data_IF_060482827554
#
_entry.id   IF_060482827554
#
_cell.length_a   1.000
_cell.length_b   1.000
_cell.length_c   1.000
_cell.angle_alpha   90.00
_cell.angle_beta   90.00
_cell.angle_gamma   90.00
#
_symmetry.space_group_name_H-M   'P 1'
#
loop_
_entity.id
_entity.type
_entity.pdbx_description
1 polymer ?
#
# COMPACT_ATOMS: atom_id res chain seq x y z
N UNK A 1 9.02 10.21 33.85
CA UNK A 1 9.69 11.46 34.57
C UNK A 1 11.20 10.85 34.54
N UNK A 2 12.23 11.57 34.40
CA UNK A 2 13.61 11.18 33.97
C UNK A 2 14.03 10.23 33.00
N UNK A 3 14.72 11.04 31.73
CA UNK A 3 16.13 11.91 32.16
C UNK A 3 16.07 12.77 31.02
N UNK A 4 16.03 14.12 30.94
CA UNK A 4 15.95 15.36 30.43
C UNK A 4 17.72 15.85 30.68
N UNK A 5 18.31 15.24 31.26
CA UNK A 5 19.42 15.69 31.90
C UNK A 5 20.57 15.66 30.16
N UNK A 6 20.52 14.99 29.65
CA UNK A 6 21.41 14.87 28.15
C UNK A 6 21.46 16.41 27.90
N UNK A 7 19.72 16.90 27.11
CA UNK A 7 19.61 17.84 26.19
C UNK A 7 19.82 18.89 27.15
N UNK A 8 19.25 18.71 28.91
CA UNK A 8 19.43 19.82 29.64
C UNK A 8 21.04 20.60 29.67
N UNK A 9 21.83 19.20 29.59
CA UNK A 9 23.44 19.03 29.48
C UNK A 9 23.59 20.13 28.28
N UNK A 10 23.21 19.41 27.03
CA UNK A 10 23.69 20.24 25.51
C UNK A 10 23.22 21.77 25.16
N UNK A 11 21.82 21.80 25.80
CA UNK A 11 21.80 23.38 25.97
C UNK A 11 22.35 24.50 27.00
N UNK A 12 22.90 23.53 28.04
CA UNK A 12 23.79 24.33 29.02
C UNK A 12 25.08 24.74 28.45
N UNK A 13 25.82 23.78 27.72
CA UNK A 13 26.87 23.60 26.99
C UNK A 13 26.96 25.14 25.66
N UNK A 14 26.00 25.00 25.16
CA UNK A 14 25.68 25.74 23.93
C UNK A 14 25.31 27.38 24.60
N UNK A 15 24.48 27.61 25.55
CA UNK A 15 24.33 28.83 26.32
C UNK A 15 25.63 29.21 27.05
N UNK A 16 26.44 28.63 27.66
CA UNK A 16 27.68 28.74 28.27
C UNK A 16 28.86 29.26 27.14
N UNK A 17 29.09 28.60 25.81
CA UNK A 17 29.56 29.26 24.87
C UNK A 17 29.08 30.36 24.16
N UNK A 18 27.85 30.63 24.29
CA UNK A 18 27.55 31.80 23.79
C UNK A 18 27.62 32.95 24.40
N UNK A 19 27.87 32.71 25.81
CA UNK A 19 28.36 33.60 26.88
C UNK A 19 29.83 33.58 27.08
N UNK A 20 30.75 32.48 26.42
CA UNK A 20 32.24 32.88 26.09
C UNK A 20 32.28 34.35 25.05
N UNK A 21 31.22 33.90 24.06
CA UNK A 21 31.62 34.84 22.99
C UNK A 21 31.62 36.19 23.26
N UNK A 22 31.06 36.57 24.45
CA UNK A 22 30.99 38.04 24.88
C UNK A 22 32.37 38.30 25.53
N UNK A 23 33.15 37.35 26.31
CA UNK A 23 34.46 37.79 26.62
C UNK A 23 35.71 38.02 25.52
N UNK A 24 35.46 36.90 24.37
CA UNK A 24 36.35 37.05 23.11
C UNK A 24 36.09 38.40 22.13
N UNK A 25 34.88 38.63 21.96
CA UNK A 25 34.78 39.99 21.62
C UNK A 25 35.05 40.93 22.36
N UNK A 26 35.06 41.02 23.48
CA UNK A 26 35.50 42.43 24.28
C UNK A 26 37.06 42.47 23.98
N UNK A 27 37.63 41.32 23.95
CA UNK A 27 38.99 40.96 23.77
C UNK A 27 39.70 41.44 22.60
N UNK A 28 39.22 40.94 21.51
CA UNK A 28 39.25 41.44 20.01
C UNK A 28 38.96 42.78 19.78
N UNK A 29 38.14 43.46 20.63
CA UNK A 29 37.68 45.07 20.41
C UNK A 29 38.28 45.88 21.34
N UNK A 30 39.14 45.27 21.83
CA UNK A 30 40.28 46.04 22.97
C UNK A 30 39.72 47.44 23.94
N UNK A 31 39.87 48.06 24.68
CA UNK A 31 39.95 48.76 25.76
C UNK A 31 38.67 49.74 25.38
N UNK A 32 38.15 50.03 24.23
CA UNK A 32 37.22 50.82 23.53
C UNK A 32 35.89 50.05 23.16
N UNK A 33 36.38 49.06 23.15
CA UNK A 33 34.84 48.12 22.58
C UNK A 33 34.01 48.05 23.35
N UNK A 34 34.62 47.47 25.07
CA UNK A 34 34.02 47.15 26.22
C UNK A 34 32.56 48.16 26.07
N UNK A 35 32.89 49.16 26.03
CA UNK A 35 32.24 50.21 26.32
C UNK A 35 31.42 50.22 25.26
N UNK A 36 31.27 49.85 23.94
CA UNK A 36 30.59 49.87 23.00
C UNK A 36 29.46 48.42 23.18
N UNK A 37 30.02 47.87 23.92
CA UNK A 37 29.00 46.38 23.96
C UNK A 37 28.33 46.32 24.97
N UNK A 38 28.89 47.15 26.24
CA UNK A 38 28.04 47.84 27.08
C UNK A 38 26.65 48.65 27.26
N UNK A 39 27.17 49.53 25.70
CA UNK A 39 26.10 50.65 25.44
C UNK A 39 25.31 49.59 24.80
N UNK A 40 25.53 49.02 23.65
CA UNK A 40 24.56 47.77 23.14
C UNK A 40 23.56 47.33 24.06
N UNK A 41 24.26 46.56 25.17
CA UNK A 41 23.33 45.72 25.85
C UNK A 41 22.66 46.54 26.58
N UNK A 42 22.60 47.51 27.39
CA UNK A 42 21.90 48.59 27.46
C UNK A 42 20.96 48.97 26.45
N UNK A 43 21.02 49.55 25.44
CA UNK A 43 20.34 49.76 24.16
C UNK A 43 19.42 48.66 24.08
N UNK A 44 19.72 47.52 23.87
CA UNK A 44 18.84 46.21 23.30
C UNK A 44 18.79 45.39 24.63
N UNK A 45 18.32 45.02 25.51
CA UNK A 45 18.17 44.17 27.06
C UNK A 45 17.88 43.11 26.22
N UNK A 46 19.16 42.32 26.05
CA UNK A 46 19.36 40.65 25.63
C UNK A 46 19.65 40.60 24.57
N UNK A 47 20.20 41.39 24.06
CA UNK A 47 21.28 41.17 22.43
C UNK A 47 22.27 40.15 22.60
N UNK A 48 23.31 39.96 23.52
CA UNK A 48 23.88 38.79 23.41
C UNK A 48 23.00 37.48 23.65
N UNK A 49 22.07 37.51 24.15
CA UNK A 49 21.20 36.49 24.55
C UNK A 49 20.25 35.85 22.98
N UNK A 50 20.04 36.67 22.19
CA UNK A 50 19.23 36.74 20.93
C UNK A 50 19.72 35.91 19.97
N UNK A 51 18.98 35.10 19.39
CA UNK A 51 19.61 33.95 17.98
C UNK A 51 19.98 34.48 17.14
N UNK A 52 20.20 35.96 16.93
CA UNK A 52 20.97 36.63 16.14
C UNK A 52 21.98 36.56 15.92
N UNK A 53 22.64 36.84 17.43
CA UNK A 53 24.29 37.02 17.67
C UNK A 53 24.76 35.64 17.42
N UNK A 54 24.01 34.58 17.78
CA UNK A 54 24.55 33.34 17.16
C UNK A 54 24.48 32.77 16.13
N UNK A 55 23.66 33.21 15.24
CA UNK A 55 23.54 33.24 13.79
C UNK A 55 25.14 34.17 12.99
N UNK A 56 24.91 35.43 13.36
CA UNK A 56 25.78 36.58 12.76
C UNK A 56 27.50 35.73 13.58
N UNK A 57 27.64 34.94 14.45
CA UNK A 57 29.04 33.97 14.76
C UNK A 57 29.49 32.98 13.87
N UNK A 58 27.88 32.39 13.19
CA UNK A 58 28.14 31.25 12.44
C UNK A 58 28.47 31.82 11.42
N UNK A 59 27.88 33.10 10.76
CA UNK A 59 28.34 33.25 9.49
C UNK A 59 29.74 33.67 9.07
N UNK A 60 30.23 33.77 10.24
CA UNK A 60 31.39 34.68 10.69
C UNK A 60 32.39 33.77 10.41
N UNK A 61 32.30 32.41 10.80
CA UNK A 61 33.07 31.20 11.16
C UNK A 61 33.74 30.70 10.48
N UNK A 62 34.75 30.10 9.88
CA UNK A 62 35.56 29.14 8.96
C UNK A 62 35.06 28.55 8.14
N UNK A 63 35.09 28.20 6.36
CA UNK A 63 34.43 27.66 5.80
C UNK A 63 33.45 26.20 5.97
N UNK A 64 35.06 25.30 6.90
CA UNK A 64 34.51 24.20 6.79
C UNK A 64 33.59 24.47 8.40
N UNK A 65 33.70 24.92 9.25
CA UNK A 65 32.46 25.15 10.34
C UNK A 65 31.54 25.73 10.05
N UNK A 66 31.31 26.30 9.30
CA UNK A 66 30.16 27.38 8.10
C UNK A 66 29.35 26.00 7.68
N UNK A 67 29.97 25.19 6.69
CA UNK A 67 29.05 23.65 6.15
C UNK A 67 28.89 22.75 6.77
N UNK A 68 29.54 22.33 7.86
CA UNK A 68 29.05 21.60 9.07
C UNK A 68 27.80 22.26 9.94
N UNK A 69 27.74 23.66 10.44
CA UNK A 69 26.43 24.16 10.94
C UNK A 69 25.31 24.60 9.67
N UNK A 70 25.39 24.82 8.54
CA UNK A 70 24.44 24.92 7.17
C UNK A 70 23.71 23.58 7.75
N UNK A 71 23.48 22.45 8.13
CA UNK A 71 22.88 20.90 8.29
C UNK A 71 22.09 20.92 9.78
N UNK A 72 22.64 22.43 10.50
CA UNK A 72 21.79 22.84 11.76
C UNK A 72 21.01 23.91 11.75
N UNK A 73 21.80 24.87 11.03
CA UNK A 73 20.71 26.27 11.02
C UNK A 73 21.04 26.92 9.45
N UNK A 74 19.95 27.19 8.84
CA UNK A 74 20.04 27.91 8.08
C UNK A 74 20.82 29.07 7.58
N UNK A 75 21.93 29.38 7.89
CA UNK A 75 22.96 30.46 7.57
C UNK A 75 22.66 31.42 6.95
N UNK A 76 22.23 30.80 5.60
CA UNK A 76 22.38 31.39 4.18
C UNK A 76 20.92 32.46 3.87
N UNK A 77 19.79 32.17 4.68
CA UNK A 77 18.58 32.98 4.83
C UNK A 77 18.61 33.45 5.60
N UNK A 78 19.19 34.00 6.58
CA UNK A 78 19.00 34.73 8.60
C UNK A 78 18.78 34.17 9.30
N UNK A 79 19.37 32.72 9.18
CA UNK A 79 18.91 31.80 10.57
C UNK A 79 17.57 31.92 11.00
N UNK A 80 16.53 31.54 9.71
CA UNK A 80 14.81 31.46 10.09
C UNK A 80 14.87 30.15 10.07
N UNK A 81 15.56 28.77 10.18
CA UNK A 81 15.18 27.81 9.79
C UNK A 81 16.62 26.93 11.36
N UNK A 82 15.76 26.10 11.86
CA UNK A 82 17.09 25.47 12.70
C UNK A 82 16.68 24.04 12.79
N UNK A 83 17.30 22.96 12.81
CA UNK A 83 17.59 21.57 12.33
C UNK A 83 17.77 20.95 13.91
N UNK A 84 16.93 20.18 15.00
CA UNK A 84 17.70 19.45 15.60
C UNK A 84 17.71 18.06 15.51
N UNK A 85 18.85 17.31 15.23
CA UNK A 85 19.05 15.91 14.71
C UNK A 85 18.93 15.09 16.18
N UNK A 86 17.94 14.14 16.20
CA UNK A 86 17.83 12.40 16.81
C UNK A 86 18.11 11.55 16.67
N UNK A 87 18.91 10.91 17.54
CA UNK A 87 19.83 10.66 16.29
C UNK A 87 19.04 9.16 17.71
N UNK A 88 18.19 8.19 17.34
CA UNK A 88 17.71 6.88 18.26
C UNK A 88 18.75 5.93 18.23
N UNK A 89 19.16 4.99 19.36
CA UNK A 89 20.05 3.72 19.44
C UNK A 89 19.36 2.38 18.96
N UNK A 90 18.28 2.53 18.29
CA UNK A 90 17.05 1.68 17.63
C UNK A 90 16.91 1.80 15.95
N UNK A 91 16.53 0.61 15.38
CA UNK A 91 16.34 0.73 13.64
C UNK A 91 15.01 1.69 13.61
N UNK A 92 14.87 2.11 12.40
CA UNK A 92 13.80 2.87 11.85
C UNK A 92 12.38 2.43 12.51
N UNK A 93 12.62 0.94 11.94
CA UNK A 93 11.44 0.15 11.65
C UNK A 93 10.99 -0.44 13.16
N UNK A 94 11.47 -0.68 14.43
CA UNK A 94 11.43 -0.71 15.77
C UNK A 94 9.60 -0.21 16.20
N UNK A 95 8.82 -0.44 16.85
CA UNK A 95 7.57 -0.02 17.69
C UNK A 95 8.10 1.18 18.66
N UNK A 96 9.00 1.04 19.12
CA UNK A 96 9.45 1.89 20.15
C UNK A 96 10.31 2.76 19.23
N UNK A 97 10.60 3.03 18.62
CA UNK A 97 10.87 4.23 17.09
C UNK A 97 10.12 5.11 16.75
N UNK A 98 8.91 4.22 16.78
CA UNK A 98 7.66 4.94 15.95
C UNK A 98 7.16 5.50 17.15
N UNK A 99 7.22 4.78 18.76
CA UNK A 99 6.97 5.80 20.09
C UNK A 99 7.55 7.25 20.18
N UNK A 100 8.63 7.04 20.17
CA UNK A 100 9.68 7.92 19.61
C UNK A 100 9.47 9.14 18.92
N UNK A 101 8.83 8.62 17.34
CA UNK A 101 8.42 9.67 16.62
C UNK A 101 7.08 10.18 17.22
N UNK A 102 6.15 9.47 17.57
CA UNK A 102 5.16 10.15 17.97
C UNK A 102 5.10 11.06 19.30
N UNK A 103 5.95 10.56 20.19
CA UNK A 103 6.11 11.59 21.40
C UNK A 103 7.28 12.91 20.88
N UNK A 104 8.27 12.93 20.28
CA UNK A 104 8.73 14.44 19.33
C UNK A 104 7.63 14.87 18.76
N UNK A 105 6.26 14.72 18.08
CA UNK A 105 5.72 14.98 17.28
C UNK A 105 4.54 15.80 18.43
N UNK A 106 4.52 15.23 19.34
CA UNK A 106 3.81 16.02 20.40
C UNK A 106 4.40 17.12 21.20
N UNK A 107 5.76 17.13 21.56
CA UNK A 107 6.39 18.25 22.04
C UNK A 107 6.28 19.14 21.10
N UNK A 108 7.04 19.01 19.79
CA UNK A 108 6.78 20.03 18.46
C UNK A 108 5.64 20.81 18.57
N UNK A 109 4.25 20.25 18.35
CA UNK A 109 3.12 20.38 18.54
C UNK A 109 2.71 21.15 19.57
N UNK A 110 2.98 21.14 20.90
CA UNK A 110 3.34 21.97 21.87
C UNK A 110 4.27 23.46 22.04
N UNK A 111 5.26 22.95 21.38
CA UNK A 111 6.05 24.39 21.19
C UNK A 111 5.79 25.32 19.48
N UNK A 112 4.79 24.91 19.12
CA UNK A 112 4.61 25.24 18.26
C UNK A 112 3.36 26.34 18.62
N UNK A 113 2.08 25.49 19.94
CA UNK A 113 1.59 26.43 20.13
C UNK A 113 2.07 27.51 21.14
N UNK A 114 3.25 27.26 21.91
CA UNK A 114 3.68 28.50 23.04
C UNK A 114 4.43 29.25 22.45
N UNK A 115 4.92 29.39 21.46
CA UNK A 115 5.87 30.00 20.53
C UNK A 115 5.31 30.63 19.20
N UNK A 116 4.49 30.02 18.67
CA UNK A 116 4.31 30.31 17.54
C UNK A 116 4.97 29.86 16.57
N UNK A 117 6.05 29.03 16.43
CA UNK A 117 7.41 28.63 15.85
C UNK A 117 6.19 27.75 14.41
N UNK A 118 6.97 27.36 13.07
CA UNK A 118 6.60 26.48 12.61
C UNK A 118 8.02 25.55 12.56
N UNK A 119 7.16 24.28 12.89
CA UNK A 119 8.19 23.09 12.88
C UNK A 119 7.90 22.12 12.38
N UNK A 120 8.50 21.04 11.83
CA UNK A 120 8.07 20.21 11.09
C UNK A 120 9.02 18.90 11.77
N UNK A 121 8.76 17.75 12.08
CA UNK A 121 8.99 16.38 12.14
C UNK A 121 9.44 15.52 10.84
N UNK A 122 10.87 15.29 10.69
CA UNK A 122 11.19 14.39 9.25
C UNK A 122 12.21 13.75 9.76
N UNK A 123 12.51 12.48 9.24
CA UNK A 123 14.05 12.07 9.07
C UNK A 123 13.20 10.53 8.74
N UNK A 124 13.93 9.58 8.58
CA UNK A 124 13.47 8.04 8.10
C UNK A 124 12.30 7.15 8.67
N UNK A 125 12.42 7.64 10.31
CA UNK A 125 11.59 6.85 11.16
C UNK A 125 9.60 7.86 11.03
N UNK A 126 10.31 9.24 10.88
CA UNK A 126 8.85 9.96 10.67
C UNK A 126 8.59 9.84 9.25
N UNK A 127 9.48 9.78 8.31
CA UNK A 127 8.74 8.75 6.80
C UNK A 127 7.97 7.82 6.99
N UNK A 128 8.44 6.64 7.55
CA UNK A 128 7.90 5.10 7.54
C UNK A 128 6.74 5.26 8.13
N UNK A 129 6.87 6.37 9.52
CA UNK A 129 5.29 6.19 9.95
C UNK A 129 3.96 7.14 9.36
N UNK A 130 4.79 7.61 8.99
CA UNK A 130 3.75 8.58 7.88
C UNK A 130 2.80 7.78 6.97
N UNK A 131 4.40 7.33 6.35
CA UNK A 131 3.89 6.09 4.96
C UNK A 131 3.07 4.98 5.73
N UNK A 132 3.14 4.29 6.33
CA UNK A 132 2.73 3.62 7.55
C UNK A 132 0.87 3.98 7.37
N UNK A 133 0.67 5.24 7.99
CA UNK A 133 -0.37 6.08 8.46
C UNK A 133 -0.87 6.35 7.47
N UNK A 134 -0.80 7.13 6.48
CA UNK A 134 -1.45 7.21 5.43
C UNK A 134 -1.86 5.72 4.44
N UNK A 135 -1.03 4.82 4.38
CA UNK A 135 -1.34 3.50 3.48
C UNK A 135 -2.64 3.05 4.14
N UNK A 136 -2.40 2.54 5.83
CA UNK A 136 -3.50 1.88 6.37
C UNK A 136 -5.04 3.10 5.90
N UNK A 137 -5.11 4.08 6.36
CA UNK A 137 -6.46 4.85 6.05
C UNK A 137 -6.64 4.90 4.55
N UNK A 138 -5.82 4.42 3.25
CA UNK A 138 -6.09 4.10 2.12
C UNK A 138 -6.80 2.54 1.82
N UNK A 139 -6.12 1.47 2.48
CA UNK A 139 -6.59 0.19 2.12
C UNK A 139 -8.30 0.05 2.04
N UNK A 140 -9.22 0.65 2.81
CA UNK A 140 -10.29 0.48 2.81
C UNK A 140 -10.60 1.53 1.59
N UNK A 141 -10.29 2.15 1.20
CA UNK A 141 -10.81 2.99 -0.11
C UNK A 141 -10.34 1.90 -1.42
N UNK A 142 -8.88 1.22 -1.56
CA UNK A 142 -8.31 1.21 -2.27
C UNK A 142 -9.08 -0.55 -2.16
N UNK A 143 -9.83 -1.13 -1.76
CA UNK A 143 -10.48 -2.12 -1.34
C UNK A 143 -11.63 -2.05 -2.03
N UNK A 144 -12.62 -0.91 -1.83
CA UNK A 144 -13.88 -0.24 -2.08
C UNK A 144 -13.57 -0.58 -3.61
N UNK A 145 -12.60 0.92 -3.83
CA UNK A 145 -12.32 0.94 -5.52
C UNK A 145 -11.95 -0.54 -6.48
N UNK A 146 -11.15 -0.93 -6.05
CA UNK A 146 -11.19 -2.35 -6.46
C UNK A 146 -11.95 -3.67 -6.56
N UNK A 147 -12.79 -3.49 -5.54
CA UNK A 147 -13.97 -4.16 -5.58
C UNK A 147 -15.14 -3.86 -6.84
N UNK A 148 -15.29 -2.77 -6.52
CA UNK A 148 -16.51 -1.90 -7.40
C UNK A 148 -15.70 -2.36 -9.22
N UNK A 149 -14.50 -1.66 -8.89
CA UNK A 149 -14.12 -1.71 -11.05
C UNK A 149 -14.32 -3.55 -11.03
N UNK A 150 -13.81 -4.43 -10.08
CA UNK A 150 -14.17 -5.60 -10.48
C UNK A 150 -15.40 -6.22 -10.82
N UNK A 151 -16.34 -5.55 -9.95
CA UNK A 151 -17.79 -6.02 -9.95
C UNK A 151 -18.36 -5.74 -10.87
N UNK A 152 -17.78 -4.10 -11.31
CA UNK A 152 -18.81 -3.96 -12.73
C UNK A 152 -17.95 -4.16 -13.66
N UNK A 153 -16.86 -4.43 -14.38
CA UNK A 153 -16.52 -5.09 -15.41
C UNK A 153 -16.95 -7.00 -15.29
N UNK A 154 -17.00 -7.63 -14.24
CA UNK A 154 -17.37 -8.75 -14.05
C UNK A 154 -19.31 -8.76 -14.43
N UNK A 155 -19.94 -7.62 -14.10
CA UNK A 155 -21.67 -7.43 -14.31
C UNK A 155 -21.41 -7.54 -15.90
N UNK A 156 -20.60 -6.76 -16.40
CA UNK A 156 -20.46 -5.86 -17.85
C UNK A 156 -20.07 -7.93 -18.75
N UNK A 157 -19.41 -8.78 -18.41
CA UNK A 157 -18.94 -9.64 -18.64
C UNK A 157 -19.85 -10.97 -18.97
N UNK A 158 -20.41 -10.98 -17.24
CA UNK A 158 -21.65 -12.00 -17.05
C UNK A 158 -22.99 -11.79 -17.06
N UNK A 159 -23.52 -10.51 -17.06
CA UNK A 159 -25.00 -9.91 -17.73
C UNK A 159 -25.41 -10.29 -16.06
N UNK A 160 -24.89 -10.46 -15.14
CA UNK A 160 -25.59 -10.97 -13.86
C UNK A 160 -25.17 -10.06 -12.91
N UNK A 161 -25.81 -9.35 -11.20
CA UNK A 161 -25.39 -9.00 -10.69
C UNK A 161 -24.77 -9.97 -9.28
N UNK A 162 -25.86 -11.18 -8.72
CA UNK A 162 -25.35 -11.70 -7.68
C UNK A 162 -23.93 -12.29 -8.30
N UNK A 163 -24.03 -12.98 -9.31
CA UNK A 163 -22.69 -13.76 -9.60
C UNK A 163 -21.12 -12.99 -9.91
N UNK A 164 -21.64 -11.73 -10.16
CA UNK A 164 -19.97 -10.88 -9.67
C UNK A 164 -20.04 -10.63 -8.41
N UNK A 165 -21.32 -10.38 -7.65
CA UNK A 165 -21.14 -10.26 -6.20
C UNK A 165 -20.25 -11.06 -5.44
N UNK A 166 -20.77 -12.21 -5.41
CA UNK A 166 -20.59 -14.00 -5.24
C UNK A 166 -18.79 -13.52 -5.18
N UNK A 167 -18.39 -13.24 -6.56
CA UNK A 167 -16.95 -13.32 -6.85
C UNK A 167 -16.05 -12.53 -6.11
N UNK A 168 -16.82 -10.83 -6.34
CA UNK A 168 -15.98 -10.86 -5.74
C UNK A 168 -15.78 -10.76 -4.17
N UNK A 169 -17.15 -11.05 -3.13
CA UNK A 169 -17.07 -11.64 -2.08
C UNK A 169 -16.29 -12.80 -1.56
N UNK A 170 -15.70 -13.51 -2.18
CA UNK A 170 -14.98 -14.64 -2.40
C UNK A 170 -13.53 -14.34 -2.66
N UNK A 171 -13.00 -13.97 -3.26
CA UNK A 171 -12.13 -12.49 -3.19
C UNK A 171 -11.51 -12.40 -2.03
N UNK A 172 -12.40 -11.70 -1.78
CA UNK A 172 -12.12 -10.56 -0.34
C UNK A 172 -11.95 -11.76 0.63
N UNK A 173 -12.58 -12.47 0.54
CA UNK A 173 -12.22 -13.71 1.33
C UNK A 173 -10.79 -14.34 1.20
N UNK A 174 -10.35 -14.76 0.23
CA UNK A 174 -8.99 -15.18 -0.25
C UNK A 174 -8.18 -14.47 0.97
N UNK A 175 -8.47 -12.61 0.33
CA UNK A 175 -7.46 -12.17 1.07
C UNK A 175 -7.54 -11.95 2.62
N UNK A 176 -8.35 -12.22 3.08
CA UNK A 176 -8.58 -12.10 4.63
C UNK A 176 -8.33 -13.56 4.96
N UNK A 177 -7.92 -14.72 4.31
CA UNK A 177 -7.12 -15.77 5.24
C UNK A 177 -6.28 -15.54 4.84
N UNK A 178 -5.42 -15.27 3.21
CA UNK A 178 -3.82 -14.83 3.29
C UNK A 178 -3.19 -14.10 4.42
N UNK A 179 -3.96 -12.60 4.74
CA UNK A 179 -3.71 -11.96 6.08
C UNK A 179 -3.82 -12.16 7.28
N UNK A 180 -4.46 -13.37 7.53
CA UNK A 180 -4.60 -14.03 8.53
C UNK A 180 -3.24 -15.13 9.11
N UNK A 181 -3.30 -15.49 7.94
CA UNK A 181 -2.15 -16.67 8.09
C UNK A 181 -0.12 -15.66 7.72
N UNK A 182 -0.82 -14.47 7.49
CA UNK A 182 0.24 -13.55 7.55
C UNK A 182 0.77 -13.17 9.34
N UNK A 183 -0.64 -12.63 9.73
CA UNK A 183 -0.37 -11.97 10.93
C UNK A 183 -0.27 -13.43 11.80
N UNK A 184 -0.69 -14.54 11.93
CA UNK A 184 -0.21 -15.59 12.57
C UNK A 184 1.00 -16.12 12.45
N UNK A 185 1.71 -15.71 11.30
CA UNK A 185 3.03 -16.37 11.12
C UNK A 185 3.99 -15.37 11.59
N UNK A 186 3.63 -14.21 11.71
CA UNK A 186 5.05 -12.95 11.27
C UNK A 186 4.47 -11.94 12.53
N UNK A 187 2.90 -11.91 13.34
CA UNK A 187 2.84 -10.97 14.62
C UNK A 187 3.01 -11.55 15.64
N UNK A 188 3.58 -11.27 16.73
CA UNK A 188 3.50 -11.31 18.04
C UNK A 188 4.67 -11.17 18.89
N UNK A 189 5.33 -11.60 20.08
CA UNK A 189 6.43 -10.98 20.49
C UNK A 189 7.75 -12.32 19.84
N UNK A 190 7.18 -13.21 19.31
CA UNK A 190 8.47 -14.86 19.12
C UNK A 190 7.50 -15.28 17.56
N UNK A 191 7.80 -14.82 16.61
CA UNK A 191 7.25 -15.09 15.21
C UNK A 191 7.82 -16.25 14.59
N UNK A 192 7.19 -17.01 14.22
CA UNK A 192 7.09 -18.79 13.64
C UNK A 192 8.26 -18.59 12.88
N UNK A 193 7.93 -17.09 11.73
CA UNK A 193 8.82 -17.78 10.54
C UNK A 193 10.21 -16.48 10.51
N UNK A 194 10.58 -16.10 11.73
CA UNK A 194 11.13 -14.90 11.96
C UNK A 194 10.56 -13.01 11.95
N UNK A 195 11.23 -12.40 12.11
CA UNK A 195 11.17 -10.64 11.74
C UNK A 195 10.83 -10.15 13.11
N UNK A 196 10.36 -8.54 13.30
CA UNK A 196 10.41 -7.60 13.98
C UNK A 196 9.23 -7.80 15.00
N UNK A 197 8.70 -9.24 14.62
CA UNK A 197 6.76 -9.06 14.66
C UNK A 197 5.68 -8.18 14.49
N UNK A 198 5.95 -7.72 13.41
CA UNK A 198 5.25 -6.85 12.54
C UNK A 198 5.28 -7.28 11.03
N UNK A 199 4.17 -6.79 10.42
CA UNK A 199 3.84 -6.86 9.04
C UNK A 199 4.35 -5.57 8.38
N UNK A 200 4.92 -5.63 7.07
CA UNK A 200 5.27 -4.31 6.87
C UNK A 200 4.11 -3.89 5.70
N UNK A 201 3.67 -3.19 6.05
CA UNK A 201 2.62 -2.09 5.63
C UNK A 201 2.68 -2.09 3.61
N UNK A 202 4.17 -2.09 3.35
CA UNK A 202 4.15 -2.48 1.89
C UNK A 202 3.75 -3.45 1.49
N UNK A 203 4.10 -4.36 2.11
CA UNK A 203 4.11 -5.67 1.51
C UNK A 203 2.79 -5.86 1.76
N UNK A 204 2.28 -5.72 2.55
CA UNK A 204 0.68 -6.17 2.64
C UNK A 204 0.09 -5.35 1.88
N UNK A 205 0.12 -4.15 1.13
CA UNK A 205 -0.45 -3.67 0.01
C UNK A 205 -0.26 -3.62 -0.76
N UNK A 206 1.08 -4.74 -1.17
CA UNK A 206 1.31 -5.27 -2.86
C UNK A 206 0.93 -6.64 -2.97
N UNK A 207 0.72 -7.52 -1.22
CA UNK A 207 -0.24 -8.70 -1.44
C UNK A 207 -1.28 -9.11 -1.71
N UNK A 208 -2.18 -7.74 -1.04
CA UNK A 208 -3.92 -7.11 -1.37
C UNK A 208 -3.80 -7.06 -2.97
N UNK A 209 -2.67 -5.99 -3.52
CA UNK A 209 -3.34 -5.64 -4.60
C UNK A 209 -2.74 -6.98 -5.73
N UNK A 210 -1.74 -7.39 -5.48
CA UNK A 210 -1.33 -8.54 -6.28
C UNK A 210 -2.17 -9.80 -6.35
N UNK A 211 -2.71 -9.75 -4.91
CA UNK A 211 -3.63 -10.96 -5.05
C UNK A 211 -4.83 -10.61 -5.52
N UNK A 212 -5.31 -9.52 -5.82
CA UNK A 212 -6.60 -8.84 -6.21
C UNK A 212 -6.44 -8.56 -7.83
N UNK A 213 -5.51 -8.57 -8.56
CA UNK A 213 -5.56 -8.71 -9.58
C UNK A 213 -5.54 -9.82 -10.47
N UNK A 214 -4.12 -11.08 -9.96
CA UNK A 214 -4.14 -12.15 -9.88
C UNK A 214 -5.87 -12.77 -9.66
N UNK A 215 -6.76 -13.01 -9.51
CA UNK A 215 -7.81 -13.53 -9.00
C UNK A 215 -9.20 -12.97 -10.04
N UNK A 216 -8.52 -11.48 -10.50
CA UNK A 216 -9.70 -10.94 -11.48
C UNK A 216 -9.03 -12.31 -13.01
N UNK A 217 -7.99 -12.12 -13.46
CA UNK A 217 -7.92 -12.93 -14.67
C UNK A 217 -8.28 -14.32 -14.47
N UNK A 218 -8.57 -14.95 -13.15
CA UNK A 218 -8.80 -16.32 -13.54
C UNK A 218 -10.28 -16.34 -13.14
N UNK A 219 -11.03 -15.23 -12.63
CA UNK A 219 -12.18 -15.21 -12.27
C UNK A 219 -13.37 -14.78 -13.43
N UNK A 220 -12.34 -14.37 -14.28
CA UNK A 220 -13.27 -13.94 -15.54
C UNK A 220 -12.96 -14.86 -16.74
N UNK A 221 -11.67 -15.71 -16.36
CA UNK A 221 -11.60 -16.86 -17.27
C UNK A 221 -13.11 -18.10 -16.89
N UNK A 222 -12.94 -18.39 -15.90
CA UNK A 222 -13.98 -19.54 -14.93
C UNK A 222 -15.35 -19.43 -15.31
N UNK A 223 -15.72 -18.05 -14.69
CA UNK A 223 -17.21 -17.88 -15.23
C UNK A 223 -17.40 -17.45 -16.51
N UNK A 224 -16.93 -16.57 -17.69
CA UNK A 224 -17.02 -16.82 -18.58
C UNK A 224 -17.55 -17.99 -19.16
N UNK A 225 -16.72 -19.05 -19.37
CA UNK A 225 -16.66 -20.36 -19.63
C UNK A 225 -18.33 -20.90 -18.84
N UNK A 226 -18.47 -20.89 -17.76
CA UNK A 226 -19.62 -21.16 -16.88
C UNK A 226 -20.81 -20.45 -17.63
N UNK A 227 -20.75 -19.15 -18.10
CA UNK A 227 -21.80 -18.22 -19.03
C UNK A 227 -22.14 -19.23 -20.19
N UNK A 228 -21.05 -19.57 -20.63
CA UNK A 228 -21.15 -20.03 -22.24
C UNK A 228 -22.00 -21.11 -22.05
N UNK A 229 -21.84 -22.35 -20.72
CA UNK A 229 -22.96 -23.01 -20.36
C UNK A 229 -24.09 -23.10 -19.70
N UNK A 230 -24.40 -21.97 -19.45
CA UNK A 230 -25.27 -21.55 -19.28
C UNK A 230 -26.21 -20.92 -20.41
N UNK A 231 -25.45 -20.25 -20.91
CA UNK A 231 -26.73 -19.55 -22.14
C UNK A 231 -26.94 -20.84 -23.35
N UNK A 232 -26.08 -21.91 -23.48
CA UNK A 232 -26.28 -22.78 -24.10
C UNK A 232 -27.21 -23.97 -23.44
N UNK A 233 -27.26 -23.91 -22.16
CA UNK A 233 -28.37 -25.38 -21.35
C UNK A 233 -29.72 -24.15 -20.81
N UNK A 234 -29.34 -22.96 -20.54
CA UNK A 234 -30.20 -22.80 -19.24
C UNK A 234 -30.29 -23.14 -18.16
N UNK A 235 -29.50 -24.02 -17.55
CA UNK A 235 -29.16 -25.07 -16.43
C UNK A 235 -27.55 -24.53 -15.72
N UNK A 236 -28.40 -23.84 -14.27
CA UNK A 236 -27.27 -23.83 -13.41
C UNK A 236 -26.30 -24.70 -13.31
N UNK A 237 -26.34 -26.16 -12.65
CA UNK A 237 -25.79 -26.91 -12.49
C UNK A 237 -25.23 -27.52 -14.08
N UNK A 238 -25.82 -27.07 -15.13
CA UNK A 238 -24.99 -27.17 -16.21
C UNK A 238 -24.17 -26.50 -16.85
N UNK A 239 -24.40 -25.41 -16.21
CA UNK A 239 -23.19 -24.13 -16.30
C UNK A 239 -21.90 -24.61 -15.43
N UNK A 240 -22.15 -24.82 -13.96
CA UNK A 240 -21.06 -25.21 -13.25
C UNK A 240 -20.19 -26.19 -13.48
N UNK A 241 -20.85 -27.14 -13.80
CA UNK A 241 -20.35 -28.86 -14.25
C UNK A 241 -19.31 -28.15 -15.67
N UNK A 242 -19.97 -27.69 -17.01
CA UNK A 242 -19.20 -26.97 -18.03
C UNK A 242 -18.45 -26.01 -17.67
N UNK A 243 -18.25 -25.21 -16.85
CA UNK A 243 -17.21 -24.18 -16.58
C UNK A 243 -15.95 -24.89 -16.19
N UNK A 244 -16.25 -25.87 -14.74
CA UNK A 244 -15.24 -26.38 -13.99
C UNK A 244 -14.78 -27.37 -14.81
N UNK A 245 -15.01 -28.27 -15.57
CA UNK A 245 -14.53 -29.13 -16.61
C UNK A 245 -13.96 -28.57 -17.44
N UNK A 246 -13.99 -27.33 -18.30
CA UNK A 246 -13.23 -26.99 -19.30
C UNK A 246 -12.04 -26.01 -18.78
N UNK A 247 -11.81 -25.69 -17.79
CA UNK A 247 -11.15 -24.83 -16.85
C UNK A 247 -9.94 -24.93 -15.73
N UNK A 248 -10.35 -26.27 -15.31
CA UNK A 248 -9.86 -27.18 -13.86
C UNK A 248 -8.93 -27.31 -14.20
N UNK A 249 -7.97 -28.19 -15.42
CA UNK A 249 -5.90 -28.19 -15.74
C UNK A 249 -6.21 -26.76 -15.92
N UNK A 250 -6.25 -26.10 -16.70
CA UNK A 250 -5.48 -24.83 -16.54
C UNK A 250 -4.73 -24.13 -16.09
N UNK A 251 -6.13 -24.16 -14.69
CA UNK A 251 -6.24 -22.96 -13.78
C UNK A 251 -5.49 -23.79 -12.56
N UNK A 252 -5.47 -25.09 -12.62
CA UNK A 252 -4.93 -25.78 -11.43
C UNK A 252 -3.61 -25.76 -11.55
N UNK A 253 -3.17 -25.78 -13.38
CA UNK A 253 -1.87 -26.14 -13.51
C UNK A 253 -1.01 -24.51 -13.70
N UNK A 254 -1.87 -23.22 -13.72
CA UNK A 254 -1.19 -22.07 -13.48
C UNK A 254 -0.82 -21.87 -11.95
N UNK A 255 -1.77 -22.05 -11.06
CA UNK A 255 -1.99 -21.82 -9.41
C UNK A 255 -0.54 -22.87 -9.33
N UNK A 256 -0.70 -23.82 -9.70
CA UNK A 256 0.79 -24.84 -8.90
C UNK A 256 2.28 -24.19 -9.47
N UNK A 257 1.95 -23.57 -10.68
CA UNK A 257 3.67 -22.66 -11.06
C UNK A 257 3.42 -21.49 -9.95
N UNK A 258 2.65 -20.46 -9.98
CA UNK A 258 2.37 -19.71 -8.92
C UNK A 258 2.69 -19.84 -7.52
N UNK A 259 2.29 -20.76 -7.02
CA UNK A 259 2.73 -21.34 -5.61
C UNK A 259 4.12 -21.80 -5.53
N UNK A 260 4.14 -22.69 -6.45
CA UNK A 260 6.27 -23.17 -6.29
C UNK A 260 6.72 -21.93 -6.48
N UNK A 261 6.44 -20.81 -7.07
CA UNK A 261 7.38 -19.49 -7.25
C UNK A 261 7.14 -18.54 -6.00
N UNK A 262 6.05 -18.39 -5.54
CA UNK A 262 5.79 -17.58 -4.50
C UNK A 262 6.51 -18.69 -2.76
N UNK A 263 6.13 -19.81 -2.43
CA UNK A 263 6.76 -20.66 -1.94
C UNK A 263 8.52 -20.44 -1.72
N UNK A 264 8.98 -20.34 -2.80
CA UNK A 264 10.78 -19.78 -3.06
C UNK A 264 10.51 -18.71 -2.75
N UNK A 265 9.78 -17.54 -2.38
CA UNK A 265 10.30 -16.12 -1.84
C UNK A 265 10.06 -16.42 -0.53
N UNK A 266 9.55 -17.46 0.45
CA UNK A 266 8.91 -17.99 1.43
C UNK A 266 10.60 -18.30 2.06
N UNK A 267 11.50 -18.68 1.18
CA UNK A 267 13.31 -18.81 2.42
C UNK A 267 13.49 -17.92 1.84
N UNK A 268 13.48 -16.86 1.61
CA UNK A 268 14.39 -15.92 1.31
C UNK A 268 14.70 -14.93 2.57
N UNK A 269 16.12 -15.04 3.17
CA UNK A 269 16.66 -13.99 4.08
C UNK A 269 15.82 -12.80 4.60
N UNK A 270 15.37 -11.73 3.80
CA UNK A 270 14.98 -10.74 3.94
C UNK A 270 13.25 -10.83 4.28
N UNK A 271 12.74 -10.30 5.46
CA UNK A 271 11.74 -11.07 5.70
C UNK A 271 10.51 -9.96 5.07
N UNK A 272 10.48 -8.82 4.38
CA UNK A 272 9.74 -8.46 3.96
C UNK A 272 9.29 -8.91 2.45
N UNK A 273 10.14 -9.64 2.03
CA UNK A 273 9.66 -11.12 0.76
C UNK A 273 9.47 -12.20 1.18
N UNK A 274 9.78 -13.00 2.24
CA UNK A 274 9.60 -13.89 2.64
C UNK A 274 7.73 -13.81 3.42
N UNK A 275 7.17 -12.29 3.64
CA UNK A 275 5.86 -11.81 4.01
C UNK A 275 4.97 -12.12 2.54
N UNK A 276 5.98 -11.52 1.56
CA UNK A 276 5.06 -11.26 0.31
C UNK A 276 4.80 -12.92 -0.39
N UNK A 277 5.94 -13.61 -0.08
CA UNK A 277 6.03 -15.06 -0.59
C UNK A 277 4.74 -15.75 -0.37
N UNK A 278 4.85 -16.22 0.96
CA UNK A 278 3.87 -16.74 2.21
C UNK A 278 2.15 -15.90 1.85
N UNK A 279 2.38 -14.84 2.07
CA UNK A 279 1.09 -14.08 1.48
C UNK A 279 0.13 -14.64 0.13
N UNK A 280 1.00 -14.51 -1.01
CA UNK A 280 0.78 -14.88 -2.18
C UNK A 280 0.64 -16.71 -2.37
N UNK A 281 1.51 -16.93 -1.86
CA UNK A 281 0.77 -18.80 -1.94
C UNK A 281 -0.23 -19.20 -1.41
N UNK A 282 -0.35 -18.87 -0.39
CA UNK A 282 -1.88 -18.82 0.35
C UNK A 282 -2.85 -18.13 -0.04
N UNK A 283 -2.99 -16.91 -0.80
CA UNK A 283 -3.80 -16.69 -1.61
C UNK A 283 -4.22 -17.13 -2.62
N UNK A 284 -3.07 -17.80 -3.47
CA UNK A 284 -3.48 -18.47 -4.87
C UNK A 284 -3.86 -19.84 -4.25
N UNK A 285 -3.09 -20.76 -3.55
CA UNK A 285 -3.42 -21.82 -3.00
C UNK A 285 -4.42 -21.98 -2.40
N UNK A 286 -5.61 -21.38 -1.79
CA UNK A 286 -6.67 -20.92 -0.85
C UNK A 286 -7.89 -20.94 -2.43
N UNK A 287 -7.50 -19.74 -3.41
CA UNK A 287 -8.24 -19.39 -4.17
C UNK A 287 -8.37 -20.27 -5.20
N UNK A 288 -7.41 -21.16 -5.77
CA UNK A 288 -7.70 -21.93 -6.70
C UNK A 288 -7.93 -23.35 -6.39
N UNK A 289 -8.01 -23.75 -4.92
CA UNK A 289 -8.86 -24.80 -4.37
C UNK A 289 -9.91 -24.43 -3.87
N UNK A 290 -10.04 -24.31 -2.42
CA UNK A 290 -11.07 -23.85 -1.70
C UNK A 290 -12.14 -23.21 -2.27
N UNK A 291 -11.73 -21.99 -3.09
CA UNK A 291 -12.78 -21.33 -3.87
C UNK A 291 -13.34 -21.61 -4.93
N UNK A 292 -12.47 -21.89 -5.62
CA UNK A 292 -13.01 -22.30 -6.91
C UNK A 292 -13.33 -23.46 -6.68
N UNK A 293 -12.84 -24.00 -6.55
CA UNK A 293 -13.51 -25.85 -6.78
C UNK A 293 -14.29 -26.43 -5.71
N UNK A 294 -14.82 -25.36 -4.56
CA UNK A 294 -15.58 -25.80 -3.57
C UNK A 294 -16.53 -24.55 -3.19
N UNK A 295 -16.22 -23.65 -2.82
CA UNK A 295 -16.97 -22.49 -2.63
C UNK A 295 -17.86 -21.80 -3.22
N UNK A 296 -17.63 -21.53 -4.54
CA UNK A 296 -18.46 -20.98 -5.40
C UNK A 296 -19.13 -21.53 -6.64
N UNK A 297 -18.98 -23.52 -6.91
CA UNK A 297 -20.33 -23.85 -6.75
C UNK A 297 -20.58 -23.78 -5.99
N UNK A 298 -20.62 -24.44 -4.43
CA UNK A 298 -21.31 -24.43 -3.56
C UNK A 298 -22.47 -23.21 -3.60
N UNK A 299 -21.83 -22.23 -3.65
CA UNK A 299 -22.47 -21.06 -3.65
C UNK A 299 -23.66 -20.85 -4.57
N UNK A 300 -23.26 -21.02 -6.40
CA UNK A 300 -23.73 -21.17 -7.00
C UNK A 300 -24.77 -22.31 -6.89
N UNK A 301 -24.71 -23.43 -6.73
CA UNK A 301 -25.64 -24.06 -6.85
C UNK A 301 -27.02 -24.00 -5.45
N UNK A 302 -26.70 -23.50 -4.60
CA UNK A 302 -27.36 -23.10 -3.22
C UNK A 302 -28.38 -21.67 -3.60
N UNK A 303 -28.12 -20.62 -5.03
CA UNK A 303 -28.57 -19.36 -5.29
C UNK A 303 -29.22 -19.86 -6.46
N UNK A 304 -28.76 -21.11 -6.75
CA UNK A 304 -29.76 -22.08 -8.43
C UNK A 304 -29.95 -20.53 -9.44
N UNK A 305 -31.06 -20.70 -9.78
CA UNK A 305 -31.12 -19.66 -11.27
C UNK A 305 -31.16 -18.45 -10.75
N UNK A 306 -31.35 -17.74 -9.73
CA UNK A 306 -31.25 -16.49 -9.22
C UNK A 306 -29.21 -16.52 -9.45
N UNK A 307 -28.71 -16.78 -9.32
CA UNK A 307 -27.37 -16.30 -9.70
C UNK A 307 -26.78 -15.65 -10.94
N UNK A 308 -28.24 -16.11 -11.64
CA UNK A 308 -27.99 -15.44 -13.64
C UNK A 308 -28.80 -14.35 -13.51
N UNK A 309 -29.59 -13.97 -12.24
CA UNK A 309 -30.26 -12.70 -12.63
C UNK A 309 -30.09 -11.00 -12.85
N UNK A 310 -30.78 -10.46 -14.03
CA UNK A 310 -30.29 -9.15 -14.33
C UNK A 310 -31.91 -8.02 -14.27
N UNK A 311 -31.26 -7.24 -14.11
CA UNK A 311 -32.72 -6.33 -14.32
C UNK A 311 -32.69 -5.83 -15.70
N UNK A 312 -34.10 -6.04 -16.39
CA UNK A 312 -34.21 -5.94 -17.41
C UNK A 312 -33.93 -4.44 -17.94
N UNK A 313 -34.04 -3.70 -17.16
CA UNK A 313 -33.37 -2.14 -17.87
C UNK A 313 -31.96 -1.80 -17.60
N UNK A 314 -30.93 -2.78 -17.09
CA UNK A 314 -29.96 -2.67 -17.23
C UNK A 314 -29.12 -3.54 -18.62
N UNK A 315 -30.17 -4.89 -18.87
CA UNK A 315 -29.88 -5.99 -19.71
C UNK A 315 -29.88 -4.92 -20.94
N UNK A 316 -30.90 -3.92 -20.74
CA UNK A 316 -30.74 -3.05 -22.53
C UNK A 316 -29.62 -2.50 -22.40
N UNK A 317 -29.11 -1.92 -21.55
CA UNK A 317 -28.48 -0.56 -21.26
C UNK A 317 -26.88 -1.25 -21.78
N UNK A 318 -26.24 -2.07 -21.06
CA UNK A 318 -24.79 -2.94 -21.69
C UNK A 318 -24.60 -3.27 -22.28
N UNK A 319 -23.18 -3.13 -23.07
CA UNK A 319 -22.49 -3.37 -24.12
C UNK A 319 -22.40 -5.32 -24.43
N UNK A 320 -22.82 -5.64 -25.62
CA UNK A 320 -22.38 -6.95 -26.04
C UNK A 320 -21.15 -6.95 -26.18
N UNK A 321 -19.84 -7.35 -25.25
CA UNK A 321 -18.69 -7.53 -24.47
C UNK A 321 -18.32 -9.07 -25.24
N UNK A 322 -17.80 -9.35 -26.17
CA UNK A 322 -17.44 -10.64 -26.56
C UNK A 322 -15.97 -11.23 -26.77
N UNK A 323 -15.11 -11.27 -25.25
CA UNK A 323 -14.23 -11.35 -24.88
C UNK A 323 -13.12 -12.65 -25.54
N UNK A 324 -13.92 -13.46 -26.15
CA UNK A 324 -13.09 -14.28 -27.12
C UNK A 324 -13.09 -14.14 -28.70
N UNK A 325 -13.88 -12.90 -28.98
CA UNK A 325 -13.50 -12.96 -30.36
C UNK A 325 -14.52 -14.15 -31.16
N UNK A 326 -15.58 -15.11 -30.46
CA UNK A 326 -16.35 -16.20 -31.56
C UNK A 326 -17.69 -15.66 -31.84
N UNK A 327 -17.15 -14.37 -33.02
CA UNK A 327 -18.21 -14.42 -33.59
C UNK A 327 -19.50 -14.48 -33.62
N UNK A 328 -20.85 -13.95 -33.24
CA UNK A 328 -21.93 -14.45 -33.93
C UNK A 328 -22.21 -15.49 -34.61
N UNK A 329 -22.51 -16.43 -34.11
CA UNK A 329 -23.59 -17.44 -34.88
C UNK A 329 -24.23 -17.19 -35.39
N UNK A 330 -24.15 -15.88 -36.71
CA UNK A 330 -24.98 -15.31 -38.04
C UNK A 330 -25.04 -16.90 -38.11
N UNK A 331 -27.31 -17.64 -38.37
CA UNK A 331 -27.59 -18.92 -38.81
C UNK A 331 -26.61 -18.88 -40.06
N UNK A 332 -26.02 -20.08 -40.78
CA UNK A 332 -25.22 -20.09 -41.09
C UNK A 332 -26.17 -20.81 -42.42
N UNK A 333 -26.52 -20.08 -43.23
CA UNK A 333 -28.13 -19.59 -44.48
C UNK A 333 -27.55 -21.29 -44.89
N UNK A 334 -28.61 -21.87 -44.67
CA UNK A 334 -28.19 -23.25 -45.07
C UNK A 334 -27.93 -23.70 -46.58
N UNK A 335 -27.32 -24.29 -47.45
CA UNK A 335 -26.70 -24.40 -48.70
C UNK A 335 -27.78 -24.74 -49.20
N UNK A 336 -28.79 -24.41 -50.27
CA UNK A 336 -30.28 -24.87 -51.13
C UNK A 336 -30.04 -26.68 -51.39
N UNK A 337 -30.60 -26.72 -50.93
CA UNK A 337 -30.52 -28.44 -51.47
C UNK A 337 -31.15 -28.79 -53.03
N UNK A 338 -29.50 -29.35 -53.45
CA UNK A 338 -29.77 -30.00 -54.85
C UNK A 338 -31.35 -30.07 -55.71
N UNK A 339 -31.87 -29.70 -56.50
CA UNK A 339 -33.09 -29.62 -56.67
C UNK A 339 -32.44 -31.46 -57.61
N UNK A 340 -32.89 -31.78 -57.01
CA UNK A 340 -33.66 -33.81 -57.71
C UNK A 340 -33.90 -33.75 -58.91
N UNK A 341 -33.90 -32.90 -60.27
CA UNK A 341 -34.02 -33.13 -61.57
C UNK A 341 -34.62 -34.89 -61.27
N UNK A 342 -35.91 -35.26 -61.69
CA UNK A 342 -36.32 -36.66 -62.23
C UNK A 342 -35.56 -36.97 -63.83
N UNK A 343 -34.43 -37.90 -63.29
CA UNK A 343 -34.21 -38.85 -64.94
C UNK A 343 -35.46 -39.94 -65.32
N UNK A 344 -35.68 -38.30 -66.38
CA UNK A 344 -36.99 -39.16 -66.82
C UNK A 344 -35.96 -40.06 -68.41
N UNK A 345 -36.25 -42.03 -67.96
CA UNK A 345 -36.10 -42.99 -68.71
C UNK A 345 -36.65 -42.69 -69.88
N UNK A 346 -35.57 -43.00 -70.81
CA UNK A 346 -35.92 -43.52 -72.12
C UNK A 346 -35.03 -44.49 -72.54
N UNK A 347 -35.97 -45.24 -72.99
CA UNK A 347 -35.49 -46.71 -73.55
C UNK A 347 -34.80 -46.54 -75.19
N UNK A 348 -34.00 -46.67 -75.51
CA UNK A 348 -33.90 -48.57 -76.34
C UNK A 348 -32.42 -49.03 -76.23
#
# INVERSE_FOLDING_TARGET
MTDSAPLAGGLGAARRGVSGYRGQLADAAGPNGIGQLDALQRRSPGFFRSGYVAAAALAGARPLDRQASEMLVDTAHGATFGRIVLLPDLPTNDPRTTALVAAVRGEVSRWQRDTGITAAVGGGASQLSDFDAVTKARIPLLTIVMSLVTFLLLVVVLRSLLLPALAVALNLLTVVVSMGVLTFLFTGDHPILGGAGSLDVLMISAVFAVTFALSIDYQVFLLSRMREGYVRTGSNDGAIDFGVRRTATVVTSAAAIMVSVFTAFAFAEFVAVKQMGVGLAVAVLVDATVVRLVLLPAAMTLLGERTWWLPAWLDRRLPHVDIEGVGDPRPTRRPPRPSTTPVVGSGD
#
